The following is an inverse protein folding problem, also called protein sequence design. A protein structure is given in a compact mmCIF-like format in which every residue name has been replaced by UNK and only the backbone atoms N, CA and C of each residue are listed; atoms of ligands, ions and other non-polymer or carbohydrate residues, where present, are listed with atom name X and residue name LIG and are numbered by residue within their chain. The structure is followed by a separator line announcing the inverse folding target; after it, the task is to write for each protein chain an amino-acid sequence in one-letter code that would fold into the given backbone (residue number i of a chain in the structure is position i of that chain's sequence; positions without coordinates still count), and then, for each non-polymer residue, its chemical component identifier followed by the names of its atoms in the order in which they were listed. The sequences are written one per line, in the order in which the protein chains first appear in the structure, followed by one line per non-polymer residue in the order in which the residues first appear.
data_IF_811216926612
#
_entry.id   IF_811216926612
#
_cell.length_a   1.000
_cell.length_b   1.000
_cell.length_c   1.000
_cell.angle_alpha   90.00
_cell.angle_beta   90.00
_cell.angle_gamma   90.00
#
_symmetry.space_group_name_H-M   'P 1'
#
loop_
_entity.id
_entity.type
_entity.pdbx_description
1 polymer ?
#
# COMPACT_ATOMS: atom_id res chain seq x y z
N UNK A 1 14.44 -10.54 -69.19
CA UNK A 1 13.17 -11.66 -67.95
C UNK A 1 13.56 -10.21 -66.85
N UNK A 2 12.99 -9.87 -66.03
CA UNK A 2 12.98 -8.80 -65.32
C UNK A 2 11.68 -8.83 -64.55
N UNK A 3 11.30 -9.52 -63.36
CA UNK A 3 10.19 -9.08 -62.59
C UNK A 3 10.70 -8.40 -61.52
N UNK A 4 10.18 -7.17 -61.72
CA UNK A 4 9.72 -6.40 -60.08
C UNK A 4 8.47 -6.97 -59.87
N UNK A 5 9.02 -7.35 -58.12
CA UNK A 5 7.74 -7.62 -57.36
C UNK A 5 7.82 -6.98 -56.33
N UNK A 6 6.55 -5.70 -56.35
CA UNK A 6 6.25 -4.91 -55.76
C UNK A 6 4.99 -5.19 -54.54
N UNK A 7 5.79 -4.94 -53.00
CA UNK A 7 5.11 -5.62 -51.75
C UNK A 7 4.47 -4.81 -51.32
N UNK A 8 3.14 -4.50 -51.67
CA UNK A 8 2.29 -3.91 -50.61
C UNK A 8 1.88 -4.64 -49.52
N UNK A 9 2.48 -3.58 -48.53
CA UNK A 9 2.57 -3.70 -46.90
C UNK A 9 1.23 -2.72 -46.83
N UNK A 10 0.06 -3.66 -46.32
CA UNK A 10 -0.84 -2.91 -46.05
C UNK A 10 -0.89 -2.99 -44.14
N UNK A 11 -1.06 -1.50 -43.50
CA UNK A 11 -1.16 -1.60 -42.14
C UNK A 11 -2.33 -0.88 -42.19
N UNK A 12 -3.09 -2.13 -40.90
CA UNK A 12 -4.09 -2.11 -40.32
C UNK A 12 -3.70 -1.23 -39.14
N UNK A 13 -4.41 -0.18 -38.70
CA UNK A 13 -4.55 0.46 -38.04
C UNK A 13 -5.28 -0.27 -36.89
N UNK A 14 -4.75 -0.71 -35.82
CA UNK A 14 -5.22 -1.64 -34.69
C UNK A 14 -6.02 -0.20 -33.61
N UNK A 15 -7.31 -0.43 -34.58
CA UNK A 15 -8.38 0.24 -33.47
C UNK A 15 -8.57 -1.05 -31.89
N UNK A 16 -7.62 -0.70 -31.45
CA UNK A 16 -8.46 -1.33 -30.00
C UNK A 16 -10.03 -1.40 -29.67
N UNK A 17 -10.71 -2.51 -30.10
CA UNK A 17 -11.70 -2.75 -29.50
C UNK A 17 -12.00 -2.21 -28.27
N UNK A 18 -12.39 -1.23 -27.29
CA UNK A 18 -12.57 -1.31 -26.15
C UNK A 18 -14.41 -1.99 -26.28
N UNK A 19 -14.44 -3.18 -25.60
CA UNK A 19 -15.83 -3.59 -25.58
C UNK A 19 -16.15 -3.12 -24.31
N UNK A 20 -17.29 -2.55 -24.26
CA UNK A 20 -18.04 -2.01 -23.38
C UNK A 20 -18.04 -2.66 -21.80
N UNK A 21 -17.41 -2.06 -21.07
CA UNK A 21 -16.84 -2.62 -20.21
C UNK A 21 -18.31 -2.81 -19.01
N UNK A 22 -19.11 -3.79 -19.45
CA UNK A 22 -20.64 -3.91 -18.30
C UNK A 22 -20.25 -3.91 -17.10
N UNK A 23 -21.14 -2.53 -16.17
CA UNK A 23 -20.83 -2.36 -14.94
C UNK A 23 -21.75 -3.13 -14.24
N UNK A 24 -22.48 -3.90 -14.99
CA UNK A 24 -23.97 -4.62 -14.41
C UNK A 24 -23.30 -6.26 -13.69
N UNK A 25 -24.02 -6.10 -12.51
CA UNK A 25 -23.98 -7.37 -11.24
C UNK A 25 -24.57 -8.26 -11.26
N UNK A 26 -24.25 -9.84 -11.72
CA UNK A 26 -25.28 -10.55 -11.94
C UNK A 26 -25.04 -11.77 -11.28
N UNK A 27 -23.78 -11.74 -10.22
CA UNK A 27 -23.90 -12.45 -8.72
C UNK A 27 -24.62 -12.10 -7.86
N UNK A 28 -25.17 -13.28 -7.16
CA UNK A 28 -26.22 -13.66 -6.05
C UNK A 28 -25.26 -12.81 -4.81
N UNK A 29 -26.55 -12.96 -3.88
CA UNK A 29 -25.83 -12.43 -2.46
C UNK A 29 -25.09 -14.15 -2.00
N UNK A 30 -24.69 -13.50 -0.81
CA UNK A 30 -23.23 -12.80 -0.63
C UNK A 30 -22.79 -12.64 -1.70
N UNK A 31 -22.11 -11.57 -2.06
CA UNK A 31 -21.61 -10.92 -3.03
C UNK A 31 -20.46 -10.36 -2.67
N UNK A 32 -20.34 -9.26 -1.66
CA UNK A 32 -19.53 -9.00 -1.11
C UNK A 32 -18.45 -9.88 -0.20
N UNK A 33 -17.29 -9.78 -0.67
CA UNK A 33 -16.75 -10.81 0.46
C UNK A 33 -16.34 -12.31 0.47
N UNK A 34 -17.38 -12.59 0.60
CA UNK A 34 -17.95 -14.19 0.79
C UNK A 34 -18.64 -15.08 -0.35
N UNK A 35 -18.20 -14.67 -1.68
CA UNK A 35 -18.64 -15.62 -3.02
C UNK A 35 -18.64 -16.95 -2.43
N UNK A 36 -19.34 -17.71 -2.93
CA UNK A 36 -19.80 -18.94 -2.93
C UNK A 36 -18.38 -20.20 -2.40
N UNK A 37 -17.61 -19.82 -3.22
CA UNK A 37 -16.45 -20.42 -2.78
C UNK A 37 -15.67 -19.95 -1.31
N UNK A 38 -15.50 -19.00 -0.86
CA UNK A 38 -14.72 -18.17 0.37
C UNK A 38 -15.97 -18.72 1.55
N UNK A 39 -17.46 -18.64 1.10
CA UNK A 39 -18.77 -18.82 1.95
C UNK A 39 -18.32 -20.64 2.63
N UNK A 40 -18.22 -21.55 1.37
CA UNK A 40 -17.38 -22.89 1.67
C UNK A 40 -16.71 -23.06 2.33
N UNK A 41 -15.40 -22.36 2.45
CA UNK A 41 -14.26 -22.31 2.78
C UNK A 41 -14.04 -22.45 4.38
N UNK A 42 -14.59 -21.23 4.79
CA UNK A 42 -15.28 -20.69 6.39
C UNK A 42 -16.58 -21.91 6.60
N UNK A 43 -17.13 -22.33 6.05
CA UNK A 43 -17.94 -23.22 6.63
C UNK A 43 -17.17 -24.60 7.29
N UNK A 44 -16.13 -25.26 6.09
CA UNK A 44 -15.53 -25.94 6.12
C UNK A 44 -14.48 -25.72 7.62
N UNK A 45 -14.21 -24.28 7.98
CA UNK A 45 -13.20 -23.81 8.54
C UNK A 45 -14.28 -24.22 10.33
N UNK A 46 -15.01 -23.83 10.23
CA UNK A 46 -16.21 -24.22 11.60
C UNK A 46 -16.31 -25.63 11.76
N UNK A 47 -16.76 -26.69 11.05
CA UNK A 47 -16.34 -28.11 10.73
C UNK A 47 -15.53 -28.39 11.33
N UNK A 48 -14.28 -28.38 10.86
CA UNK A 48 -12.66 -28.48 11.27
C UNK A 48 -12.54 -27.80 12.58
N UNK A 49 -13.63 -27.33 13.47
CA UNK A 49 -13.09 -26.53 14.63
C UNK A 49 -11.36 -25.34 14.51
N UNK A 50 -11.14 -24.56 13.54
CA UNK A 50 -10.05 -24.16 13.20
C UNK A 50 -9.61 -23.28 14.43
N UNK A 51 -8.88 -22.87 14.82
CA UNK A 51 -8.35 -22.25 15.67
C UNK A 51 -8.85 -20.72 16.08
N UNK A 52 -8.73 -19.95 14.75
CA UNK A 52 -9.62 -18.84 13.77
C UNK A 52 -10.81 -18.88 14.17
N UNK A 53 -11.78 -20.07 13.77
CA UNK A 53 -13.36 -20.10 13.96
C UNK A 53 -13.39 -20.35 15.59
N UNK A 54 -12.72 -21.09 16.36
CA UNK A 54 -12.58 -21.03 18.11
C UNK A 54 -12.54 -19.65 18.62
N UNK A 55 -11.74 -19.05 18.19
CA UNK A 55 -11.55 -17.46 18.88
C UNK A 55 -12.82 -16.32 18.21
N UNK A 56 -13.17 -16.69 17.49
CA UNK A 56 -14.47 -15.62 16.37
C UNK A 56 -15.56 -16.30 17.53
N UNK A 57 -15.85 -17.24 17.47
CA UNK A 57 -17.04 -18.50 18.02
C UNK A 57 -17.44 -18.35 19.37
N UNK A 58 -15.91 -18.32 20.05
CA UNK A 58 -16.17 -17.64 21.67
C UNK A 58 -16.24 -16.27 22.12
N UNK A 59 -15.76 -15.16 21.34
CA UNK A 59 -15.91 -13.88 21.26
C UNK A 59 -17.40 -13.89 20.63
N UNK A 60 -18.06 -13.98 20.37
CA UNK A 60 -19.24 -13.66 19.36
C UNK A 60 -20.34 -15.05 20.02
N UNK A 61 -20.11 -15.74 20.73
CA UNK A 61 -21.38 -16.60 21.37
C UNK A 61 -21.16 -16.26 22.56
N UNK A 62 -20.28 -15.86 23.20
CA UNK A 62 -19.99 -15.20 24.72
C UNK A 62 -20.27 -14.00 24.58
N UNK A 63 -21.23 -13.09 23.69
CA UNK A 63 -21.83 -12.01 23.53
C UNK A 63 -21.16 -11.15 24.09
N UNK A 64 -19.30 -11.02 23.39
CA UNK A 64 -18.24 -9.85 23.71
C UNK A 64 -18.72 -8.71 22.88
N UNK A 65 -18.41 -7.67 24.03
CA UNK A 65 -18.35 -6.23 23.09
C UNK A 65 -17.91 -6.50 21.92
N UNK A 66 -18.05 -6.62 20.68
CA UNK A 66 -18.06 -6.29 18.95
C UNK A 66 -18.10 -4.93 18.65
N UNK A 67 -16.74 -4.24 18.54
CA UNK A 67 -16.29 -2.49 18.34
C UNK A 67 -17.22 -2.75 16.66
N UNK A 68 -17.50 -3.77 15.94
CA UNK A 68 -18.00 -3.71 14.85
C UNK A 68 -18.84 -5.01 14.38
N UNK A 69 -19.54 -4.40 15.34
CA UNK A 69 -21.31 -5.34 15.46
C UNK A 69 -22.38 -6.24 14.26
N UNK A 70 -21.88 -5.31 13.24
CA UNK A 70 -22.27 -5.40 11.70
C UNK A 70 -21.57 -6.50 11.43
N UNK A 71 -20.19 -6.09 10.90
CA UNK A 71 -19.87 -7.14 10.93
C UNK A 71 -19.48 -8.62 11.78
N UNK A 72 -18.68 -8.40 12.39
CA UNK A 72 -19.15 -9.98 13.45
C UNK A 72 -20.06 -10.87 13.38
N UNK A 73 -21.52 -10.01 13.26
CA UNK A 73 -23.34 -10.83 13.77
C UNK A 73 -23.67 -11.34 12.02
N UNK A 74 -23.40 -10.65 11.49
CA UNK A 74 -23.22 -10.85 9.85
C UNK A 74 -22.59 -12.41 9.48
N UNK A 75 -21.20 -11.96 9.74
CA UNK A 75 -20.35 -12.67 10.01
C UNK A 75 -20.77 -14.31 10.14
N UNK A 76 -20.73 -14.05 11.43
CA UNK A 76 -20.77 -15.24 12.15
C UNK A 76 -22.47 -16.22 12.05
N UNK A 77 -23.16 -15.63 11.77
CA UNK A 77 -24.64 -15.65 10.77
C UNK A 77 -24.45 -17.03 9.87
N UNK A 78 -23.82 -16.36 8.69
CA UNK A 78 -22.99 -16.82 7.48
C UNK A 78 -22.44 -18.38 7.76
N UNK A 79 -21.91 -18.25 8.79
CA UNK A 79 -20.90 -19.29 8.77
C UNK A 79 -21.70 -20.31 9.92
N UNK A 80 -22.15 -19.65 10.97
CA UNK A 80 -22.72 -20.95 12.18
C UNK A 80 -24.33 -21.25 12.20
N UNK A 81 -24.97 -20.82 10.89
CA UNK A 81 -26.68 -20.26 10.48
C UNK A 81 -27.43 -19.70 12.00
N UNK A 82 -26.51 -19.57 12.99
CA UNK A 82 -27.18 -18.55 13.98
C UNK A 82 -28.28 -17.11 13.51
N UNK A 83 -29.38 -18.19 13.35
CA UNK A 83 -30.22 -16.64 13.60
C UNK A 83 -30.71 -15.63 14.15
N UNK A 84 -30.39 -15.75 15.50
CA UNK A 84 -29.74 -14.95 16.22
C UNK A 84 -29.54 -14.01 16.23
N UNK A 85 -27.86 -13.77 15.63
CA UNK A 85 -26.65 -12.99 15.73
C UNK A 85 -27.50 -12.52 14.49
N UNK A 86 -27.75 -13.10 13.60
CA UNK A 86 -28.58 -12.72 11.76
C UNK A 86 -29.40 -11.43 12.08
N UNK A 87 -30.33 -11.79 13.01
CA UNK A 87 -31.45 -10.31 13.60
C UNK A 87 -30.66 -9.75 13.99
N UNK A 88 -30.07 -9.88 15.29
CA UNK A 88 -29.18 -8.76 15.97
C UNK A 88 -28.46 -7.64 14.85
N UNK A 89 -28.08 -8.27 14.15
CA UNK A 89 -27.33 -7.46 12.81
C UNK A 89 -27.97 -6.73 12.05
N UNK A 90 -28.94 -7.19 11.45
CA UNK A 90 -30.15 -6.55 10.83
C UNK A 90 -30.88 -5.50 11.65
N UNK A 91 -31.25 -5.89 13.33
CA UNK A 91 -31.62 -4.62 13.90
C UNK A 91 -30.90 -3.53 14.20
N UNK A 92 -29.55 -3.86 14.28
CA UNK A 92 -28.94 -2.60 14.36
C UNK A 92 -28.29 -1.96 13.23
N UNK A 93 -28.44 -2.18 12.24
CA UNK A 93 -28.00 -1.76 10.89
C UNK A 93 -29.68 -0.76 10.43
N UNK A 94 -30.88 -1.57 10.96
CA UNK A 94 -31.93 -0.48 10.78
C UNK A 94 -32.33 0.04 11.77
N UNK A 95 -31.61 0.43 12.81
CA UNK A 95 -31.71 0.92 14.05
C UNK A 95 -30.33 2.26 14.23
N UNK A 96 -29.59 1.73 15.31
CA UNK A 96 -28.25 2.52 15.36
C UNK A 96 -26.94 2.68 14.92
N UNK A 97 -26.83 2.17 13.61
CA UNK A 97 -25.94 1.22 12.70
C UNK A 97 -25.69 3.11 11.73
N UNK A 98 -24.76 3.51 12.01
CA UNK A 98 -24.31 4.54 10.80
C UNK A 98 -22.92 4.39 10.01
N UNK A 99 -22.52 3.23 10.44
CA UNK A 99 -21.20 2.78 9.20
C UNK A 99 -21.75 2.27 7.62
N UNK A 100 -21.55 2.93 7.04
CA UNK A 100 -22.23 2.19 5.54
C UNK A 100 -21.80 1.40 5.40
N UNK A 101 -20.62 1.28 5.50
CA UNK A 101 -19.68 -0.67 4.72
C UNK A 101 -20.16 -1.10 5.76
N UNK A 102 -20.16 -1.37 7.27
CA UNK A 102 -21.19 -2.54 7.55
C UNK A 102 -22.89 -2.93 7.21
N UNK A 103 -22.92 -1.61 7.39
CA UNK A 103 -24.32 -2.08 6.73
C UNK A 103 -24.83 -2.60 5.33
N UNK A 104 -23.75 -2.34 4.20
CA UNK A 104 -23.75 -3.06 2.97
C UNK A 104 -23.25 -4.82 3.36
N UNK A 105 -22.96 -5.07 4.38
CA UNK A 105 -22.43 -6.46 4.78
C UNK A 105 -23.35 -7.27 4.79
N UNK A 106 -24.14 -6.46 5.98
CA UNK A 106 -25.08 -7.06 6.64
C UNK A 106 -26.56 -7.36 5.38
N UNK A 107 -26.56 -5.91 5.20
CA UNK A 107 -27.74 -6.11 3.72
C UNK A 107 -27.04 -7.31 2.93
N UNK A 108 -26.40 -7.43 2.30
CA UNK A 108 -25.46 -8.24 1.46
C UNK A 108 -25.38 -10.07 2.41
N UNK A 109 -24.95 -10.36 3.95
CA UNK A 109 -25.36 -11.18 4.13
C UNK A 109 -26.44 -12.13 4.39
N UNK A 110 -27.48 -11.05 5.18
CA UNK A 110 -28.63 -11.03 5.34
C UNK A 110 -29.76 -11.45 4.76
N UNK A 111 -29.64 -11.37 3.35
CA UNK A 111 -30.85 -11.16 2.84
C UNK A 111 -31.97 -11.76 2.91
N UNK A 112 -32.02 -13.12 3.37
CA UNK A 112 -32.88 -14.38 3.74
C UNK A 112 -33.53 -13.70 5.00
N UNK A 113 -33.11 -13.35 6.20
CA UNK A 113 -33.62 -12.64 6.70
C UNK A 113 -34.43 -11.15 7.04
N UNK A 114 -34.06 -10.97 5.95
CA UNK A 114 -34.92 -9.52 5.65
C UNK A 114 -36.12 -9.39 4.87
N UNK A 115 -37.10 -9.21 5.98
CA UNK A 115 -38.99 -8.47 5.21
C UNK A 115 -38.07 -7.96 4.06
N UNK A 116 -39.07 -7.69 3.11
CA UNK A 116 -39.06 -6.65 1.97
C UNK A 116 -39.38 -5.15 2.54
N UNK A 117 -39.93 -4.60 3.81
CA UNK A 117 -39.74 -3.49 4.30
C UNK A 117 -38.44 -3.34 4.72
N UNK A 118 -38.16 -4.05 5.37
CA UNK A 118 -36.10 -3.61 5.91
C UNK A 118 -35.53 -4.00 5.17
N UNK A 119 -35.88 -4.87 4.00
CA UNK A 119 -34.77 -4.11 2.77
C UNK A 119 -35.36 -3.15 2.03
N UNK A 120 -35.81 -2.96 1.59
CA UNK A 120 -36.02 -0.70 1.10
C UNK A 120 -35.68 -0.34 2.30
N UNK A 121 -35.56 -0.29 3.49
CA UNK A 121 -35.47 0.38 4.18
C UNK A 121 -33.85 0.83 4.48
N UNK A 122 -32.55 -0.33 4.41
CA UNK A 122 -31.87 -0.36 4.67
C UNK A 122 -31.15 -0.12 3.16
N UNK A 123 -32.29 -0.37 2.20
CA UNK A 123 -31.60 0.07 0.39
C UNK A 123 -31.56 1.78 0.87
N UNK A 124 -32.52 2.42 1.07
CA UNK A 124 -32.79 3.69 1.16
C UNK A 124 -31.50 4.53 2.26
N UNK A 125 -31.09 3.71 3.20
CA UNK A 125 -30.45 3.77 3.83
C UNK A 125 -28.60 3.95 2.74
N UNK A 126 -28.72 3.17 2.81
CA UNK A 126 -27.42 2.56 2.07
C UNK A 126 -27.47 3.92 0.60
N UNK A 127 -28.48 4.00 -0.07
CA UNK A 127 -28.07 4.84 -1.05
C UNK A 127 -27.91 6.52 -0.78
N UNK A 128 -27.75 7.10 0.14
CA UNK A 128 -26.79 8.40 1.08
C UNK A 128 -25.65 7.79 0.71
N UNK A 129 -24.86 7.43 -0.37
CA UNK A 129 -23.39 6.69 -0.02
C UNK A 129 -22.58 7.71 -0.05
N UNK A 130 -21.34 7.78 0.77
CA UNK A 130 -20.53 8.56 1.32
C UNK A 130 -18.93 8.20 0.76
N UNK A 131 -17.79 7.91 1.24
CA UNK A 131 -16.31 7.35 0.98
C UNK A 131 -16.29 6.50 -0.27
N UNK A 132 -15.34 6.31 -0.58
CA UNK A 132 -15.02 5.68 -1.84
C UNK A 132 -15.43 3.91 -1.87
N UNK A 133 -14.77 3.42 -0.85
CA UNK A 133 -14.88 2.12 0.10
C UNK A 133 -16.55 2.33 -0.49
N UNK A 134 -17.11 2.55 0.77
CA UNK A 134 -18.73 1.96 1.29
C UNK A 134 -19.46 2.53 0.26
N UNK A 135 -19.42 3.69 -0.69
CA UNK A 135 -20.21 3.57 -1.87
C UNK A 135 -20.00 2.51 -2.65
N UNK A 136 -18.86 1.70 -2.98
CA UNK A 136 -18.55 0.81 -3.93
C UNK A 136 -18.97 -0.41 -3.33
N UNK A 137 -19.23 -0.65 -1.76
CA UNK A 137 -19.82 -1.47 -1.36
C UNK A 137 -21.55 -1.43 -1.57
N UNK A 138 -22.02 -0.65 -0.88
CA UNK A 138 -23.11 -0.55 -1.16
C UNK A 138 -23.57 -0.55 -2.84
N UNK A 139 -23.15 -0.43 -3.59
CA UNK A 139 -23.83 -0.21 -4.67
C UNK A 139 -23.40 -1.44 -5.84
N UNK A 140 -23.02 -2.36 -5.14
CA UNK A 140 -22.17 -3.65 -5.15
C UNK A 140 -23.85 -4.76 -4.36
N UNK A 141 -24.20 -3.85 -3.12
CA UNK A 141 -24.89 -4.98 -2.16
C UNK A 141 -26.28 -4.36 -3.00
N UNK A 142 -26.76 -3.63 -3.53
CA UNK A 142 -27.77 -2.60 -4.00
C UNK A 142 -28.11 -2.91 -5.63
N UNK A 143 -27.64 -4.25 -5.92
CA UNK A 143 -27.72 -3.97 -7.60
C UNK A 143 -28.80 -4.98 -8.29
N UNK A 144 -29.46 -5.61 -7.45
CA UNK A 144 -30.49 -6.00 -7.61
C UNK A 144 -31.82 -5.12 -7.31
N UNK A 145 -32.00 -4.50 -6.74
CA UNK A 145 -32.95 -3.19 -6.09
C UNK A 145 -32.64 -2.44 -6.71
N UNK A 146 -31.95 -1.73 -7.31
CA UNK A 146 -31.45 0.07 -7.82
C UNK A 146 -30.57 -0.27 -8.50
N UNK A 147 -30.51 -1.09 -9.53
CA UNK A 147 -29.71 -1.40 -10.73
C UNK A 147 -28.88 -0.41 -12.00
N UNK A 148 -29.79 0.78 -11.59
CA UNK A 148 -29.01 2.12 -12.87
C UNK A 148 -28.80 2.57 -12.00
N UNK A 149 -29.09 2.94 -10.35
CA UNK A 149 -27.95 3.86 -9.32
C UNK A 149 -26.82 3.01 -9.06
N UNK A 150 -26.73 1.95 -9.37
CA UNK A 150 -25.81 0.97 -8.78
C UNK A 150 -24.73 0.81 -9.79
N UNK A 151 -25.27 1.30 -11.31
CA UNK A 151 -24.27 0.90 -12.17
C UNK A 151 -23.49 2.44 -12.07
N UNK A 152 -24.63 3.29 -11.96
CA UNK A 152 -23.98 4.63 -11.91
C UNK A 152 -23.14 5.22 -11.24
N UNK A 153 -22.99 4.84 -10.06
CA UNK A 153 -22.24 5.04 -8.96
C UNK A 153 -20.79 4.32 -9.13
N UNK A 154 -21.05 2.57 -9.17
CA UNK A 154 -19.82 2.06 -9.95
C UNK A 154 -19.10 2.50 -10.85
N UNK A 155 -19.80 3.11 -12.08
CA UNK A 155 -19.15 4.42 -12.88
C UNK A 155 -18.31 5.63 -12.13
N UNK A 156 -19.05 6.00 -11.52
CA UNK A 156 -18.13 6.92 -10.77
C UNK A 156 -17.24 6.77 -9.80
N UNK A 157 -17.02 5.28 -9.43
CA UNK A 157 -15.98 5.21 -8.59
C UNK A 157 -14.95 4.39 -9.43
N UNK A 158 -15.25 3.85 -10.47
CA UNK A 158 -13.77 3.13 -11.65
C UNK A 158 -13.53 4.08 -12.19
N UNK A 159 -14.11 4.79 -12.89
CA UNK A 159 -13.99 5.58 -14.16
C UNK A 159 -13.57 6.76 -13.41
N UNK A 160 -14.45 7.85 -12.80
CA UNK A 160 -14.31 9.06 -12.42
C UNK A 160 -13.24 8.72 -11.31
N UNK A 161 -13.45 8.13 -10.52
CA UNK A 161 -12.56 8.27 -8.97
C UNK A 161 -11.44 7.99 -9.22
N UNK A 162 -11.13 6.38 -9.89
CA UNK A 162 -10.19 5.18 -9.16
C UNK A 162 -9.30 5.47 -11.05
N UNK A 163 -9.69 5.67 -12.11
CA UNK A 163 -9.08 5.45 -13.64
C UNK A 163 -8.57 7.14 -13.58
N UNK A 164 -9.67 8.13 -13.11
CA UNK A 164 -9.74 9.38 -13.24
C UNK A 164 -8.74 10.04 -12.29
N UNK A 165 -8.37 9.83 -11.09
CA UNK A 165 -7.95 10.85 -10.16
C UNK A 165 -6.68 10.00 -9.30
N UNK A 166 -7.19 8.63 -9.02
CA UNK A 166 -6.36 7.76 -7.89
C UNK A 166 -5.06 7.00 -8.72
N UNK A 167 -5.22 6.34 -9.73
CA UNK A 167 -4.44 5.60 -10.46
C UNK A 167 -3.19 6.87 -11.39
N UNK A 168 -3.64 7.94 -11.57
CA UNK A 168 -2.76 8.47 -12.68
C UNK A 168 -1.81 9.39 -11.20
N UNK A 169 -2.04 9.62 -10.39
CA UNK A 169 -1.07 9.97 -9.18
C UNK A 169 -0.26 8.91 -9.03
N UNK A 170 -1.14 7.79 -8.70
CA UNK A 170 0.01 6.82 -7.79
C UNK A 170 1.00 6.55 -9.35
N UNK A 171 0.63 6.62 -10.61
CA UNK A 171 1.32 6.53 -11.90
C UNK A 171 2.39 7.51 -11.98
N UNK A 172 2.39 8.40 -11.40
CA UNK A 172 3.22 9.75 -10.99
C UNK A 172 4.00 10.11 -10.06
N UNK A 173 4.23 8.71 -9.17
CA UNK A 173 4.81 8.70 -8.07
C UNK A 173 4.19 9.17 -6.95
N UNK A 174 3.33 10.17 -6.62
CA UNK A 174 2.42 10.24 -6.03
C UNK A 174 1.87 9.72 -4.57
N UNK A 175 1.90 9.56 -3.73
CA UNK A 175 1.25 8.38 -2.72
C UNK A 175 0.33 9.30 -2.65
N UNK A 176 -1.19 8.45 -2.77
CA UNK A 176 -2.61 9.11 -2.70
C UNK A 176 -3.23 8.61 -1.74
N UNK A 177 -3.00 7.32 -1.32
CA UNK A 177 -3.64 6.11 -0.40
C UNK A 177 -2.61 6.05 1.30
N UNK A 178 -3.07 6.76 1.99
CA UNK A 178 -2.20 6.57 3.16
C UNK A 178 -2.41 5.39 3.38
N UNK A 179 -1.43 4.99 4.51
CA UNK A 179 -1.16 3.50 4.96
C UNK A 179 -2.86 2.79 5.87
N UNK A 180 -2.95 3.76 6.38
CA UNK A 180 -4.04 3.28 7.35
C UNK A 180 -5.84 2.84 6.22
N UNK A 181 -5.10 3.60 5.24
CA UNK A 181 -6.65 3.12 4.18
C UNK A 181 -6.14 2.08 3.20
N UNK A 182 -5.28 1.11 3.43
CA UNK A 182 -4.96 0.12 2.94
C UNK A 182 -5.65 -1.51 3.03
N UNK A 183 -6.32 -1.23 3.99
CA UNK A 183 -7.69 -2.78 4.34
C UNK A 183 -8.74 -1.85 3.74
N UNK A 184 -9.01 -0.47 3.47
CA UNK A 184 -9.98 -0.40 3.85
C UNK A 184 -10.23 -0.24 1.32
N UNK A 185 -8.88 0.02 0.85
CA UNK A 185 -8.29 -0.03 -0.26
C UNK A 185 -8.73 -1.74 -0.63
N UNK A 186 -8.45 -2.78 -0.28
CA UNK A 186 -8.57 -3.89 -0.65
C UNK A 186 -9.97 -4.28 -0.75
N UNK A 187 -10.75 -3.57 0.44
CA UNK A 187 -12.00 -3.87 0.52
C UNK A 187 -12.96 -3.80 -0.78
N UNK A 188 -12.12 -2.90 -1.10
CA UNK A 188 -12.85 -1.77 -2.88
C UNK A 188 -12.01 -2.38 -3.82
N UNK A 189 -11.72 -3.12 -3.94
CA UNK A 189 -10.73 -3.87 -4.81
C UNK A 189 -11.29 -5.66 -4.66
N UNK A 190 -11.77 -6.18 -3.73
CA UNK A 190 -12.52 -7.16 -3.67
C UNK A 190 -13.72 -7.13 -4.33
N UNK A 191 -14.09 -5.97 -3.82
CA UNK A 191 -15.72 -5.88 -4.22
C UNK A 191 -16.27 -5.19 -5.22
N UNK A 192 -15.00 -4.43 -6.18
CA UNK A 192 -15.19 -4.54 -8.03
C UNK A 192 -14.51 -5.78 -8.43
N UNK A 193 -13.37 -6.51 -8.07
CA UNK A 193 -12.92 -7.83 -9.28
C UNK A 193 -14.16 -8.63 -9.14
N UNK A 194 -14.56 -9.11 -7.77
CA UNK A 194 -15.19 -10.70 -7.24
C UNK A 194 -16.83 -10.61 -7.97
N UNK A 195 -16.92 -8.89 -8.47
CA UNK A 195 -18.34 -8.84 -8.97
C UNK A 195 -18.52 -8.56 -10.71
N UNK A 196 -17.39 -7.66 -10.85
CA UNK A 196 -17.36 -7.31 -12.30
C UNK A 196 -16.49 -8.00 -13.23
N UNK A 197 -15.07 -8.65 -12.15
CA UNK A 197 -14.04 -9.11 -13.16
C UNK A 197 -12.87 -8.15 -13.99
N UNK A 198 -13.00 -6.80 -12.98
CA UNK A 198 -12.16 -5.30 -13.19
C UNK A 198 -11.11 -5.82 -12.17
N UNK A 199 -9.72 -6.18 -12.73
CA UNK A 199 -8.36 -5.74 -11.81
C UNK A 199 -8.24 -4.46 -11.56
N UNK A 200 -8.85 -3.58 -10.84
CA UNK A 200 -8.32 -2.11 -10.87
C UNK A 200 -6.94 -2.09 -10.41
N UNK A 201 -6.08 -2.73 -10.12
CA UNK A 201 -4.49 -2.82 -9.67
C UNK A 201 -3.32 -2.45 -11.23
N UNK A 202 -4.34 -2.93 -12.29
CA UNK A 202 -3.87 -2.78 -13.59
C UNK A 202 -3.67 -1.10 -14.35
N UNK A 203 -4.47 -0.11 -13.57
CA UNK A 203 -4.32 0.86 -13.81
C UNK A 203 -3.13 1.46 -12.68
N UNK A 204 -2.46 1.04 -11.88
CA UNK A 204 -1.06 1.11 -11.42
C UNK A 204 0.06 0.22 -11.05
N UNK A 205 0.32 -1.07 -11.74
CA UNK A 205 0.29 -1.94 -11.75
C UNK A 205 2.06 -1.95 -11.06
N UNK A 206 3.06 -1.41 -10.83
CA UNK A 206 4.30 -0.94 -10.37
C UNK A 206 3.53 -0.65 -8.57
N UNK A 207 2.78 0.51 -8.35
CA UNK A 207 2.49 0.65 -7.18
C UNK A 207 1.80 -0.46 -6.64
N UNK A 208 1.37 -1.70 -7.29
CA UNK A 208 0.82 -2.89 -6.06
C UNK A 208 1.77 -4.17 -6.25
N UNK A 209 2.30 -3.97 -7.43
CA UNK A 209 3.60 -5.20 -7.27
C UNK A 209 4.87 -5.09 -5.94
N UNK A 210 4.99 -3.49 -5.78
CA UNK A 210 5.83 -3.31 -4.58
C UNK A 210 5.19 -3.35 -2.85
N UNK A 211 3.79 -2.93 -3.15
CA UNK A 211 2.90 -2.74 -1.95
C UNK A 211 3.02 -4.00 -0.94
N UNK A 212 2.98 -4.82 -1.06
CA UNK A 212 3.08 -6.31 -0.11
C UNK A 212 4.87 -6.19 0.54
N UNK A 213 5.31 -6.31 -0.36
CA UNK A 213 7.01 -5.89 0.26
C UNK A 213 7.04 -4.85 1.35
N UNK A 214 6.73 -3.44 0.75
CA UNK A 214 7.01 -2.27 1.47
C UNK A 214 5.52 -2.18 2.55
N UNK A 215 4.95 -3.05 2.78
CA UNK A 215 3.99 -3.11 4.10
C UNK A 215 4.77 -3.54 5.39
N UNK A 216 5.30 -5.58 4.59
CA UNK A 216 6.11 -5.63 5.16
C UNK A 216 7.42 -5.23 5.84
N UNK A 217 8.22 -4.10 4.99
CA UNK A 217 9.31 -3.81 5.71
C UNK A 217 8.97 -2.26 6.20
N UNK A 218 7.71 -1.85 6.38
CA UNK A 218 7.39 -0.89 6.82
C UNK A 218 7.22 -1.27 8.87
N UNK A 219 7.14 -2.18 9.17
CA UNK A 219 7.00 -2.87 10.35
C UNK A 219 8.47 -2.35 11.30
N UNK A 220 8.24 -1.89 12.02
CA UNK A 220 9.37 -1.76 13.18
C UNK A 220 9.87 -2.95 13.80
N UNK A 221 11.32 -3.83 13.92
CA UNK A 221 11.57 -4.52 14.75
C UNK A 221 11.11 -5.39 15.45
N UNK A 222 10.90 -4.58 16.83
CA UNK A 222 10.61 -5.50 18.07
C UNK A 222 8.82 -5.62 18.06
N UNK A 223 8.32 -6.27 18.63
CA UNK A 223 7.37 -7.29 18.81
C UNK A 223 6.71 -6.38 20.04
N UNK A 224 5.42 -5.88 19.84
CA UNK A 224 5.14 -5.64 20.99
C UNK A 224 3.63 -6.22 21.77
N UNK A 225 3.80 -6.64 23.14
CA UNK A 225 3.01 -7.25 23.59
C UNK A 225 1.48 -6.50 24.36
N UNK A 226 0.62 -7.67 24.21
CA UNK A 226 -0.74 -6.83 24.74
C UNK A 226 -1.22 -8.23 25.57
N UNK A 227 -2.17 -8.16 26.17
CA UNK A 227 -3.06 -8.93 26.37
C UNK A 227 -3.88 -10.15 25.89
N UNK A 228 -3.76 -10.14 24.97
CA UNK A 228 -4.44 -11.20 23.60
C UNK A 228 -3.61 -11.72 22.73
N UNK A 229 -2.21 -10.96 22.75
CA UNK A 229 -1.27 -11.68 21.80
C UNK A 229 -0.21 -10.67 21.65
N UNK A 230 0.63 -11.06 20.99
CA UNK A 230 2.04 -10.08 20.20
C UNK A 230 1.48 -9.17 19.13
N UNK A 231 1.65 -8.14 18.66
CA UNK A 231 1.76 -6.94 17.60
C UNK A 231 2.83 -6.64 17.01
N UNK A 232 2.95 -6.55 15.41
CA UNK A 232 3.96 -5.94 14.74
C UNK A 232 3.51 -4.82 14.71
N UNK A 233 4.04 -3.51 14.78
CA UNK A 233 3.72 -2.15 14.58
C UNK A 233 4.07 -1.37 13.84
N UNK A 234 3.41 -1.39 12.73
CA UNK A 234 3.98 -0.55 11.63
C UNK A 234 4.43 0.97 12.07
N UNK A 235 5.54 1.61 10.96
CA UNK A 235 6.02 2.86 11.60
C UNK A 235 4.99 3.81 10.80
N UNK A 236 4.80 5.08 11.52
CA UNK A 236 4.02 5.79 11.32
C UNK A 236 4.64 7.23 11.56
N UNK A 237 4.38 8.30 10.61
CA UNK A 237 4.85 9.94 10.95
C UNK A 237 5.01 10.28 12.16
N UNK A 238 5.88 10.39 12.48
CA UNK A 238 6.03 11.43 13.85
C UNK A 238 6.56 10.57 15.43
N UNK A 239 6.34 9.10 14.71
CA UNK A 239 7.47 8.13 15.41
C UNK A 239 7.22 8.05 16.67
N UNK A 240 5.53 7.83 17.00
CA UNK A 240 4.49 7.97 17.91
C UNK A 240 4.38 6.60 19.40
N UNK A 241 3.55 6.46 20.25
CA UNK A 241 3.42 5.47 20.74
C UNK A 241 2.55 4.26 19.97
N UNK A 242 3.18 2.86 20.38
CA UNK A 242 2.68 1.95 19.53
C UNK A 242 0.74 1.95 19.76
N UNK A 243 0.68 1.56 18.72
CA UNK A 243 -0.97 1.60 18.00
C UNK A 243 -1.77 0.37 18.07
N UNK A 244 -2.05 -0.22 18.65
CA UNK A 244 -2.41 -1.64 18.70
C UNK A 244 -3.36 -1.34 17.68
N UNK A 245 -4.43 -0.89 17.77
CA UNK A 245 -6.01 -0.56 16.72
C UNK A 245 -5.31 -0.41 15.47
N UNK A 246 -4.36 0.46 15.15
CA UNK A 246 -3.52 0.54 14.04
C UNK A 246 -3.03 -0.72 13.08
N UNK A 247 -1.79 -1.49 14.24
CA UNK A 247 -1.40 -2.48 13.98
C UNK A 247 -2.59 -3.79 13.41
N UNK A 248 -3.76 -3.99 13.99
CA UNK A 248 -4.83 -4.36 13.76
C UNK A 248 -5.34 -4.60 12.47
N UNK A 249 -5.43 -3.19 12.22
CA UNK A 249 -5.59 -2.64 10.89
C UNK A 249 -4.67 -3.11 8.97
N UNK A 250 -3.35 -2.81 9.96
CA UNK A 250 -2.47 -2.88 9.06
C UNK A 250 -2.37 -4.52 8.73
N UNK A 251 -2.73 -5.17 9.77
CA UNK A 251 -2.91 -6.61 9.53
C UNK A 251 -3.80 -7.34 8.33
N UNK A 252 -5.13 -6.30 9.06
CA UNK A 252 -6.51 -7.00 8.07
C UNK A 252 -6.25 -6.61 6.46
N UNK A 253 -5.73 -5.41 6.41
CA UNK A 253 -5.05 -4.95 4.44
C UNK A 253 -4.32 -6.39 4.16
N UNK A 254 -3.16 -6.65 5.08
CA UNK A 254 -2.15 -7.84 4.80
C UNK A 254 -3.13 -9.47 4.24
N UNK A 255 -4.16 -9.30 5.11
CA UNK A 255 -4.81 -10.80 5.05
C UNK A 255 -5.80 -10.35 3.86
N UNK A 256 -5.99 -9.25 3.56
CA UNK A 256 -6.58 -8.96 2.56
C UNK A 256 -6.15 -9.15 1.35
N UNK A 257 -4.61 -8.84 1.00
CA UNK A 257 -4.17 -8.73 0.16
C UNK A 257 -3.47 -10.04 -0.26
N UNK A 258 -3.08 -10.76 0.15
CA UNK A 258 -2.74 -12.62 0.16
C UNK A 258 -3.64 -12.69 -0.66
N UNK A 259 -4.97 -12.80 -0.31
CA UNK A 259 -6.27 -13.75 -1.16
C UNK A 259 -6.53 -13.16 -2.78
N UNK A 260 -5.96 -12.10 -2.42
CA UNK A 260 -6.08 -11.05 -4.10
C UNK A 260 -5.56 -11.85 -4.77
N UNK A 261 -3.71 -12.35 -4.89
CA UNK A 261 -3.36 -12.57 -5.79
C UNK A 261 -2.47 -13.98 -5.24
N UNK A 262 -3.01 -15.07 -4.79
CA UNK A 262 -2.04 -15.84 -4.36
C UNK A 262 -0.57 -16.47 -4.51
N UNK A 263 -0.22 -16.20 -5.99
CA UNK A 263 0.23 -16.51 -6.37
C UNK A 263 2.02 -15.80 -6.78
N UNK A 264 1.21 -14.22 -6.46
CA UNK A 264 2.21 -13.51 -6.95
C UNK A 264 3.82 -13.77 -5.59
N UNK A 265 5.20 -13.83 -5.73
CA UNK A 265 6.15 -13.96 -5.10
C UNK A 265 6.33 -13.41 -3.39
N UNK A 266 5.77 -11.58 -3.91
CA UNK A 266 5.55 -10.65 -3.07
C UNK A 266 4.41 -11.53 -1.90
N UNK A 267 3.09 -11.53 -2.53
CA UNK A 267 2.05 -12.33 -1.36
C UNK A 267 2.38 -13.79 -1.18
N UNK A 268 3.77 -14.16 -1.50
CA UNK A 268 3.82 -15.40 -0.63
C UNK A 268 4.75 -15.49 0.16
N UNK A 269 5.77 -14.29 0.24
CA UNK A 269 6.42 -13.65 1.25
C UNK A 269 5.82 -13.45 2.63
N UNK A 270 4.73 -12.27 2.03
CA UNK A 270 3.57 -11.85 3.21
C UNK A 270 2.67 -12.55 3.23
N UNK A 271 2.28 -13.91 2.64
CA UNK A 271 1.85 -15.20 3.55
C UNK A 271 2.40 -16.19 4.85
N UNK A 272 3.53 -15.84 4.55
CA UNK A 272 4.65 -16.25 5.38
C UNK A 272 4.83 -15.47 6.64
N UNK A 273 4.60 -14.35 6.29
CA UNK A 273 5.01 -13.06 7.60
C UNK A 273 3.77 -13.35 8.14
N UNK A 274 2.37 -13.28 7.54
CA UNK A 274 0.97 -13.55 8.31
C UNK A 274 1.14 -14.69 9.12
N UNK A 275 1.18 -15.78 8.55
CA UNK A 275 0.86 -17.56 9.36
C UNK A 275 1.31 -17.59 10.94
N UNK A 276 1.93 -16.81 11.54
CA UNK A 276 2.83 -16.54 12.90
C UNK A 276 1.67 -16.78 13.82
N UNK A 277 1.55 -17.49 14.57
CA UNK A 277 0.41 -17.54 15.45
C UNK A 277 0.43 -17.02 16.60
N UNK A 278 1.97 -16.45 17.08
CA UNK A 278 1.91 -15.42 17.91
C UNK A 278 1.13 -14.30 17.52
N UNK A 279 0.58 -13.77 16.14
CA UNK A 279 0.42 -12.44 15.50
C UNK A 279 -1.05 -12.67 15.31
N UNK A 280 -1.79 -13.45 16.00
CA UNK A 280 -3.42 -14.10 15.19
C UNK A 280 -4.38 -13.36 15.72
N UNK A 281 -4.74 -12.47 15.26
CA UNK A 281 -5.48 -11.06 15.92
C UNK A 281 -6.84 -12.30 16.60
N UNK A 282 -6.41 -12.05 18.14
CA UNK A 282 -7.69 -12.88 18.54
C UNK A 282 -8.92 -11.37 19.49
N UNK A 283 -8.11 -10.07 19.39
CA UNK A 283 -9.23 -9.19 19.86
C UNK A 283 -10.51 -9.14 19.45
N UNK A 284 -11.45 -8.50 19.88
CA UNK A 284 -13.25 -8.38 19.79
C UNK A 284 -12.79 -7.83 18.63
N UNK A 285 -12.12 -6.44 18.09
CA UNK A 285 -11.67 -6.22 16.66
C UNK A 285 -11.16 -7.11 15.87
N UNK A 286 -9.93 -7.56 16.04
CA UNK A 286 -9.22 -8.07 14.88
C UNK A 286 -9.56 -9.62 14.71
N UNK A 287 -10.32 -10.20 15.35
CA UNK A 287 -10.94 -11.72 15.28
C UNK A 287 -11.79 -11.78 13.82
N UNK A 288 -12.60 -11.18 13.82
CA UNK A 288 -13.66 -10.97 12.57
C UNK A 288 -12.62 -10.73 11.23
N UNK A 289 -11.61 -10.08 11.37
CA UNK A 289 -10.56 -10.08 10.22
C UNK A 289 -9.43 -11.43 10.02
N UNK A 290 -9.58 -11.88 10.99
CA UNK A 290 -8.92 -12.91 10.44
C UNK A 290 -9.15 -14.15 10.68
N UNK A 291 -10.43 -14.43 10.78
CA UNK A 291 -11.42 -15.15 10.28
C UNK A 291 -11.45 -15.15 8.83
N UNK A 292 -12.22 -14.02 8.38
CA UNK A 292 -12.46 -13.48 7.26
C UNK A 292 -11.56 -13.83 6.23
N UNK A 293 -10.45 -13.53 6.60
CA UNK A 293 -9.61 -12.93 5.08
C UNK A 293 -8.30 -14.08 5.42
N UNK A 294 -7.83 -14.93 6.95
CA UNK A 294 -7.12 -15.83 6.86
C UNK A 294 -7.10 -17.29 6.28
N UNK A 295 -6.23 -17.75 5.35
CA UNK A 295 -6.53 -18.85 4.82
C UNK A 295 -4.74 -19.83 5.19
N UNK A 296 -4.98 -20.39 5.78
CA UNK A 296 -3.62 -21.07 6.26
C UNK A 296 -3.26 -22.14 5.43
N UNK A 297 -4.06 -22.36 3.85
CA UNK A 297 -3.63 -23.28 3.00
C UNK A 297 -2.77 -22.26 1.74
N UNK A 298 -3.10 -21.52 1.79
CA UNK A 298 -2.56 -20.22 0.59
C UNK A 298 -0.66 -20.87 0.56
N UNK A 299 0.13 -21.06 -0.25
CA UNK A 299 1.21 -21.18 -0.57
C UNK A 299 2.15 -19.91 0.38
N UNK A 300 2.71 -19.84 1.10
CA UNK A 300 3.76 -19.16 1.72
C UNK A 300 5.28 -19.42 1.54
N UNK A 301 5.87 -18.35 1.56
CA UNK A 301 7.44 -18.20 1.47
C UNK A 301 8.12 -17.72 2.26
N UNK A 302 9.16 -18.39 2.74
CA UNK A 302 9.70 -17.54 4.08
C UNK A 302 9.92 -16.22 3.93
N UNK A 303 9.50 -14.99 5.08
CA UNK A 303 9.73 -13.71 5.11
C UNK A 303 11.29 -13.34 5.33
N UNK A 304 12.45 -14.24 5.64
CA UNK A 304 13.80 -14.03 5.59
C UNK A 304 13.67 -13.58 3.81
N UNK A 305 13.27 -14.08 3.19
CA UNK A 305 13.71 -13.76 1.16
C UNK A 305 13.25 -12.25 1.00
N UNK A 306 12.26 -11.51 2.15
CA UNK A 306 12.00 -10.17 2.02
C UNK A 306 14.14 -8.99 1.97
N UNK A 307 13.96 -8.29 1.24
CA UNK A 307 14.41 -7.81 1.02
C UNK A 307 15.07 -6.91 2.47
N UNK A 308 16.54 -7.01 2.82
CA UNK A 308 16.63 -5.66 3.79
C UNK A 308 16.99 -4.79 3.77
N UNK A 309 17.18 -4.36 2.32
CA UNK A 309 16.98 -2.82 1.69
C UNK A 309 16.00 -2.98 0.70
N UNK A 310 14.95 -1.69 1.03
CA UNK A 310 13.90 -1.83 -0.06
C UNK A 310 13.80 -0.27 -0.35
N UNK A 311 14.39 0.02 -1.60
CA UNK A 311 14.03 1.66 -2.22
C UNK A 311 13.16 1.41 -3.09
N UNK A 312 11.91 2.48 -2.80
CA UNK A 312 10.83 2.80 -4.06
C UNK A 312 10.89 3.75 -4.49
N UNK A 313 11.88 4.48 -5.29
CA UNK A 313 12.16 5.24 -6.09
C UNK A 313 11.13 5.85 -6.73
N UNK A 314 9.78 5.45 -7.05
CA UNK A 314 8.74 6.05 -7.50
C UNK A 314 8.10 6.76 -6.58
N UNK A 315 7.63 6.12 -5.24
CA UNK A 315 7.37 7.39 -4.19
C UNK A 315 8.18 7.64 -3.18
N UNK A 316 9.10 7.39 -3.34
CA UNK A 316 10.50 8.03 -2.86
C UNK A 316 11.01 7.67 -1.43
N UNK A 317 10.93 6.66 -1.04
CA UNK A 317 10.93 6.09 0.24
C UNK A 317 12.12 4.65 0.19
N UNK A 318 12.79 4.85 1.54
CA UNK A 318 13.54 3.58 1.11
C UNK A 318 13.34 3.06 3.01
N UNK A 319 13.34 1.84 2.81
CA UNK A 319 13.57 1.24 3.89
C UNK A 319 14.67 0.14 4.77
N UNK A 320 15.74 0.43 5.33
CA UNK A 320 16.85 -0.31 5.74
C UNK A 320 16.80 -1.54 6.66
N UNK A 321 16.80 -2.47 7.39
CA UNK A 321 17.41 -3.53 8.05
C UNK A 321 18.66 -4.00 8.32
N UNK A 322 18.71 -4.27 9.26
CA UNK A 322 20.24 -4.90 9.76
C UNK A 322 20.07 -5.93 9.80
N UNK A 323 18.98 -7.25 9.69
CA UNK A 323 18.48 -8.34 10.06
C UNK A 323 16.66 -8.54 10.11
N UNK A 324 16.49 -9.98 10.22
CA UNK A 324 14.70 -9.59 10.12
C UNK A 324 14.49 -9.71 12.03
N UNK A 325 15.47 -9.69 12.96
CA UNK A 325 15.65 -10.60 13.74
C UNK A 325 14.64 -9.17 14.77
N UNK A 326 13.86 -9.22 15.84
CA UNK A 326 13.30 -8.20 16.80
C UNK A 326 14.60 -7.25 17.64
N UNK A 327 15.74 -6.88 17.76
CA UNK A 327 16.78 -6.58 17.90
C UNK A 327 17.46 -5.67 16.82
N UNK A 328 17.19 -6.17 15.59
CA UNK A 328 17.51 -5.37 14.34
C UNK A 328 17.58 -3.42 14.55
N UNK A 329 18.54 -2.91 13.76
CA UNK A 329 18.63 -1.95 13.51
C UNK A 329 17.53 -1.43 12.69
N UNK A 330 16.92 -0.27 11.88
CA UNK A 330 15.78 -0.04 11.11
C UNK A 330 15.55 1.45 10.63
N UNK A 331 16.13 1.39 9.57
CA UNK A 331 15.88 2.83 9.06
C UNK A 331 14.70 3.14 8.02
N UNK A 332 13.68 4.09 8.38
CA UNK A 332 12.28 4.12 7.22
C UNK A 332 12.65 5.61 7.13
N UNK A 333 12.69 6.02 5.74
CA UNK A 333 12.43 7.63 4.81
C UNK A 333 11.18 7.34 4.24
N UNK A 334 9.83 7.84 4.66
CA UNK A 334 8.47 7.85 4.18
C UNK A 334 8.20 9.09 4.16
N UNK A 335 6.72 9.63 3.78
CA UNK A 335 6.14 10.63 3.63
C UNK A 335 6.98 11.92 4.12
N UNK A 336 8.42 12.19 4.23
CA UNK A 336 9.20 13.28 4.20
C UNK A 336 9.86 12.87 5.59
N UNK A 337 9.78 12.26 6.00
CA UNK A 337 10.55 11.79 7.56
C UNK A 337 11.11 10.38 7.69
N UNK A 338 12.31 10.79 8.26
CA UNK A 338 13.21 9.98 8.11
C UNK A 338 13.53 9.42 10.03
N UNK A 339 12.86 8.14 9.76
CA UNK A 339 13.17 7.39 11.25
C UNK A 339 13.86 6.59 11.56
N UNK A 340 15.14 6.76 12.71
CA UNK A 340 15.89 5.12 13.39
C UNK A 340 14.92 4.48 14.45
N UNK A 341 15.18 2.73 14.07
CA UNK A 341 14.54 2.42 15.60
C UNK A 341 15.89 1.36 16.05
N UNK A 342 16.33 1.50 17.12
CA UNK A 342 17.86 0.98 17.95
C UNK A 342 17.33 0.78 19.15
N UNK A 343 17.52 -0.33 19.62
CA UNK A 343 17.31 -0.30 21.11
C UNK A 343 15.96 -0.55 21.51
N UNK A 344 14.58 -0.71 20.61
CA UNK A 344 13.84 -0.71 21.45
C UNK A 344 13.14 0.69 21.02
N UNK A 345 13.30 1.56 21.02
CA UNK A 345 12.95 2.86 20.23
C UNK A 345 13.52 3.58 18.97
N UNK A 346 11.73 4.33 18.88
CA UNK A 346 11.96 5.17 17.29
C UNK A 346 12.50 6.40 17.82
N UNK A 347 13.30 7.03 16.74
CA UNK A 347 14.01 8.15 17.13
C UNK A 347 13.62 9.29 15.41
N UNK A 348 13.21 10.33 15.60
CA UNK A 348 12.70 10.74 13.96
C UNK A 348 13.75 11.62 14.03
N UNK A 349 14.14 11.69 12.99
CA UNK A 349 15.47 12.44 12.79
C UNK A 349 15.51 13.48 11.07
N UNK A 350 16.19 14.66 11.28
CA UNK A 350 16.40 16.03 10.15
C UNK A 350 17.19 15.11 9.34
N UNK A 351 16.88 14.71 7.85
CA UNK A 351 17.87 14.28 6.81
C UNK A 351 18.83 15.54 6.59
N UNK A 352 18.23 16.75 6.64
CA UNK A 352 18.90 18.11 6.05
C UNK A 352 19.80 17.92 7.19
N UNK A 353 20.12 17.64 8.57
CA UNK A 353 20.68 18.03 9.63
C UNK A 353 21.89 17.05 10.36
N UNK A 354 21.21 15.99 9.52
CA UNK A 354 22.34 14.93 9.89
C UNK A 354 23.27 14.86 9.41
N UNK A 355 24.49 15.12 10.02
CA UNK A 355 26.25 15.14 9.82
C UNK A 355 26.98 13.94 9.41
N UNK A 356 26.68 12.68 10.52
CA UNK A 356 27.49 11.47 10.13
C UNK A 356 26.91 10.72 8.99
N UNK A 357 27.51 9.88 8.29
CA UNK A 357 27.09 8.44 7.81
C UNK A 357 26.42 7.85 9.06
N UNK A 358 25.34 6.87 8.29
CA UNK A 358 24.82 6.10 9.28
C UNK A 358 24.87 4.50 8.57
N UNK A 359 26.07 3.63 8.95
CA UNK A 359 25.46 2.35 8.71
C UNK A 359 24.62 1.33 9.06
N UNK A 360 24.36 0.36 8.52
CA UNK A 360 22.98 -0.54 8.85
C UNK A 360 23.75 -2.41 8.97
N UNK A 361 25.12 -2.49 8.44
CA UNK A 361 25.34 -2.66 8.21
C UNK A 361 25.24 -3.75 6.40
N UNK A 362 23.96 -3.61 6.19
CA UNK A 362 23.16 -3.82 4.85
C UNK A 362 23.86 -2.34 3.85
N UNK A 363 23.75 -1.19 4.68
CA UNK A 363 23.75 0.00 3.83
C UNK A 363 24.41 0.82 4.34
N UNK A 364 25.00 1.83 3.76
CA UNK A 364 25.29 3.00 4.30
C UNK A 364 24.61 4.22 4.15
N UNK A 365 24.13 5.12 4.80
CA UNK A 365 23.20 6.14 3.98
C UNK A 365 24.07 7.30 4.56
N UNK A 366 24.38 8.58 3.50
CA UNK A 366 25.22 9.53 3.92
C UNK A 366 23.66 10.84 3.82
N UNK A 367 23.98 11.99 3.85
CA UNK A 367 22.93 12.70 4.45
C UNK A 367 23.14 14.19 3.97
N UNK A 368 22.21 14.54 2.54
CA UNK A 368 22.34 16.05 2.56
C UNK A 368 23.87 16.87 2.27
N UNK A 369 23.33 18.47 2.29
CA UNK A 369 24.84 19.28 1.92
C UNK A 369 25.68 18.75 2.61
N UNK A 370 25.90 17.96 3.94
CA UNK A 370 27.41 17.51 4.31
C UNK A 370 27.82 15.88 3.37
N UNK A 371 27.10 15.53 2.51
CA UNK A 371 27.31 14.71 1.93
C UNK A 371 27.49 14.46 0.18
N UNK A 372 27.72 15.91 -0.11
CA UNK A 372 28.66 16.81 -1.29
C UNK A 372 29.80 16.04 -1.27
N UNK A 373 30.65 15.80 -0.42
CA UNK A 373 31.95 15.34 -0.32
C UNK A 373 32.20 14.54 0.52
N UNK A 374 32.45 13.33 0.31
CA UNK A 374 32.52 11.81 1.51
C UNK A 374 33.71 11.26 1.34
N UNK A 375 34.27 10.29 1.93
CA UNK A 375 34.85 8.84 1.92
C UNK A 375 34.29 8.03 2.72
N UNK A 376 34.60 6.97 2.19
CA UNK A 376 34.30 5.62 2.79
C UNK A 376 34.87 4.58 2.19
N UNK A 377 35.08 3.51 2.96
CA UNK A 377 35.57 2.05 1.99
C UNK A 377 33.74 1.18 2.70
N UNK A 378 33.88 0.57 2.03
CA UNK A 378 32.20 -0.65 1.89
C UNK A 378 32.76 -1.76 2.18
N UNK A 379 32.01 -2.70 2.60
CA UNK A 379 32.19 -3.48 3.14
C UNK A 379 31.64 -4.48 2.15
N UNK A 380 31.42 -5.81 1.70
CA UNK A 380 31.11 -6.90 0.89
C UNK A 380 29.28 -6.70 0.50
N UNK A 381 28.77 -6.51 -0.20
CA UNK A 381 27.36 -6.53 -0.47
C UNK A 381 26.62 -5.75 0.67
N UNK A 382 27.34 -4.09 1.14
CA UNK A 382 26.74 -2.74 1.44
C UNK A 382 26.37 -1.85 0.29
N UNK A 383 25.19 -1.72 0.22
CA UNK A 383 24.50 -0.49 -0.70
C UNK A 383 24.62 1.05 0.05
N UNK A 384 24.51 2.01 -0.79
CA UNK A 384 25.49 3.27 -0.53
C UNK A 384 23.96 4.47 -0.85
N UNK A 385 23.77 4.88 -0.13
CA UNK A 385 22.49 5.85 -0.20
C UNK A 385 22.53 7.28 -0.13
N UNK A 386 22.24 8.55 -0.85
CA UNK A 386 22.32 9.77 -0.19
C UNK A 386 20.92 9.97 -0.48
N UNK A 387 20.64 10.49 0.98
CA UNK A 387 19.12 11.24 1.67
C UNK A 387 19.27 12.78 1.52
N UNK A 388 18.18 13.70 1.58
CA UNK A 388 18.18 14.97 1.98
C UNK A 388 18.42 15.63 0.95
N UNK A 389 18.61 15.50 -0.51
CA UNK A 389 18.78 16.09 -1.57
C UNK A 389 17.40 16.43 -2.51
N UNK A 390 17.67 17.68 -3.15
CA UNK A 390 16.55 17.70 -4.20
C UNK A 390 16.11 16.62 -4.71
N UNK A 391 14.53 16.65 -4.71
CA UNK A 391 14.03 15.75 -5.31
C UNK A 391 13.92 15.91 -7.27
N UNK A 392 14.10 14.55 -7.81
CA UNK A 392 13.99 14.71 -9.12
C UNK A 392 15.09 15.16 -10.13
N UNK A 393 16.02 15.42 -9.46
CA UNK A 393 17.37 15.95 -9.44
C UNK A 393 18.77 15.46 -10.46
N UNK A 394 19.19 15.86 -11.25
CA UNK A 394 20.55 15.25 -11.80
C UNK A 394 21.40 15.47 -11.08
N UNK A 395 22.09 14.89 -10.66
CA UNK A 395 24.00 15.25 -9.70
C UNK A 395 24.77 14.64 -10.81
N UNK A 396 26.07 15.16 -11.06
CA UNK A 396 27.41 14.81 -11.46
C UNK A 396 27.87 13.79 -9.91
N UNK A 397 28.37 12.85 -10.45
CA UNK A 397 29.18 11.98 -9.13
C UNK A 397 30.11 11.50 -9.78
N UNK A 398 31.28 12.26 -8.93
CA UNK A 398 32.91 11.82 -9.18
C UNK A 398 33.25 11.07 -8.21
N UNK A 399 33.45 9.77 -8.61
CA UNK A 399 34.32 8.86 -7.38
C UNK A 399 35.82 8.26 -8.26
N UNK A 400 36.63 8.48 -7.19
CA UNK A 400 38.01 8.45 -7.23
C UNK A 400 38.22 7.64 -7.61
N UNK A 401 39.63 7.82 -9.12
CA UNK A 401 39.78 7.06 -9.77
C UNK A 401 38.94 6.69 -11.00
N UNK A 402 37.56 6.78 -11.04
CA UNK A 402 36.61 6.23 -11.94
C UNK A 402 35.80 7.05 -12.42
N UNK A 403 35.14 7.00 -13.82
CA UNK A 403 34.87 8.19 -14.81
C UNK A 403 33.67 8.82 -14.13
N UNK A 404 33.19 10.11 -14.14
CA UNK A 404 32.10 10.31 -13.89
C UNK A 404 30.60 10.61 -14.21
N UNK A 405 29.68 9.70 -13.33
CA UNK A 405 28.45 9.53 -13.89
C UNK A 405 27.53 10.49 -13.74
N UNK A 406 26.51 10.37 -14.16
CA UNK A 406 25.13 11.45 -13.36
C UNK A 406 24.14 10.61 -13.06
N UNK A 407 23.67 10.82 -11.84
CA UNK A 407 22.17 10.13 -10.92
C UNK A 407 21.55 10.86 -10.87
N UNK A 408 19.98 10.50 -11.16
CA UNK A 408 19.03 10.85 -11.07
C UNK A 408 18.38 10.93 -9.13
N UNK A 409 18.01 11.95 -8.37
CA UNK A 409 17.51 11.59 -7.33
C UNK A 409 15.94 11.32 -7.72
N UNK A 410 15.51 10.62 -6.89
CA UNK A 410 14.01 10.07 -6.78
C UNK A 410 13.03 11.38 -6.93
N UNK A 411 11.48 11.09 -6.75
CA UNK A 411 11.08 11.81 -5.55
C UNK A 411 10.80 12.00 -4.14
N UNK A 412 11.60 11.65 -3.52
CA UNK A 412 11.80 11.78 -1.69
C UNK A 412 13.21 12.92 -1.73
N UNK A 413 14.07 12.82 -3.09
CA UNK A 413 15.43 12.93 -3.04
C UNK A 413 16.48 11.65 -2.50
N UNK A 414 16.50 11.22 -3.14
CA UNK A 414 17.41 9.89 -2.67
C UNK A 414 18.04 9.47 -3.61
N UNK A 415 19.26 9.65 -3.46
CA UNK A 415 20.35 8.73 -4.35
C UNK A 415 20.94 7.67 -4.38
N UNK A 416 20.27 6.52 -4.94
CA UNK A 416 21.38 4.92 -4.95
C UNK A 416 22.54 5.83 -5.65
N UNK A 417 23.79 5.18 -5.14
CA UNK A 417 25.19 5.15 -5.55
C UNK A 417 25.81 3.72 -5.52
N UNK A 418 26.35 2.80 -6.72
CA UNK A 418 27.23 2.07 -7.28
C UNK A 418 28.50 2.67 -7.33
N UNK A 419 29.28 2.20 -6.06
CA UNK A 419 30.58 1.87 -5.58
C UNK A 419 31.39 1.09 -5.25
N UNK A 420 32.48 1.03 -5.71
CA UNK A 420 33.41 -0.06 -5.45
C UNK A 420 33.45 -0.70 -3.85
N UNK A 421 33.76 -1.90 -3.76
CA UNK A 421 33.83 -2.34 -2.60
C UNK A 421 35.34 -2.27 -2.10
N UNK A 422 35.53 -2.83 -0.97
CA UNK A 422 37.09 -2.95 0.13
C UNK A 422 38.42 -1.87 -0.05
N UNK A 423 37.64 -0.54 -1.00
CA UNK A 423 38.98 0.68 -1.20
C UNK A 423 37.98 1.44 -0.97
N UNK A 424 39.21 2.64 -0.25
CA UNK A 424 38.80 3.66 0.38
C UNK A 424 38.62 4.37 -0.68
N UNK A 425 37.36 4.95 -0.92
CA UNK A 425 36.76 5.92 -2.02
C UNK A 425 35.92 7.28 -1.70
N UNK A 426 36.76 8.56 -2.44
CA UNK A 426 36.34 10.01 -2.20
C UNK A 426 35.49 9.57 -3.23
N UNK A 427 34.06 10.23 -2.44
CA UNK A 427 32.96 10.78 -3.57
C UNK A 427 32.85 12.50 -3.52
N UNK A 428 32.15 13.13 -4.55
CA UNK A 428 32.12 13.84 -4.88
C UNK A 428 30.90 14.43 -5.58
N UNK A 429 29.87 15.24 -5.06
CA UNK A 429 28.54 15.45 -5.65
C UNK A 429 28.15 16.72 -6.52
N UNK A 430 27.95 17.07 -7.47
CA UNK A 430 27.54 17.96 -8.07
C UNK A 430 25.99 18.55 -8.60
N UNK A 431 25.31 19.01 -8.26
CA UNK A 431 24.07 20.04 -8.63
C UNK A 431 24.32 20.78 -9.99
N UNK A 432 24.18 19.22 -11.50
CA UNK A 432 24.12 20.24 -12.45
C UNK A 432 23.95 21.41 -13.10
N UNK A 433 22.78 22.56 -12.21
CA UNK A 433 22.27 23.18 -12.56
C UNK A 433 22.68 24.54 -11.50
N UNK A 434 23.58 23.80 -10.66
CA UNK A 434 24.16 25.26 -9.75
C UNK A 434 26.03 25.24 -10.47
N UNK A 435 26.24 24.72 -11.59
CA UNK A 435 27.36 24.91 -12.02
C UNK A 435 26.80 25.81 -13.40
N UNK A 436 25.91 26.59 -13.83
CA UNK A 436 25.85 27.96 -14.35
C UNK A 436 27.10 28.83 -14.84
N UNK A 437 27.81 29.28 -14.47
CA UNK A 437 29.16 30.41 -14.79
C UNK A 437 28.26 31.45 -14.97
N UNK A 438 28.47 32.33 -13.54
CA UNK A 438 28.67 33.58 -13.41
C UNK A 438 29.27 34.29 -14.91
N UNK A 439 28.74 35.10 -15.58
CA UNK A 439 28.64 36.05 -16.74
C UNK A 439 29.83 36.83 -15.94
N UNK A 440 31.47 36.42 -16.84
CA UNK A 440 32.35 37.35 -16.67
C UNK A 440 32.28 38.58 -17.44
N UNK A 441 32.64 39.56 -16.27
CA UNK A 441 32.58 41.00 -16.75
C UNK A 441 33.65 41.38 -17.82
N UNK A 442 33.56 41.73 -19.12
CA UNK A 442 34.32 41.74 -19.80
C UNK A 442 35.27 43.12 -19.13
N UNK A 443 36.31 42.69 -19.08
CA UNK A 443 37.27 44.20 -18.97
C UNK A 443 37.30 44.21 -20.63
N UNK A 444 36.71 45.79 -21.15
CA UNK A 444 37.69 46.36 -22.03
C UNK A 444 36.54 47.65 -22.05
N UNK A 445 37.08 48.64 -21.85
CA UNK A 445 37.06 50.04 -22.32
C UNK A 445 38.41 51.16 -21.82
N UNK A 446 39.76 50.75 -22.54
CA UNK A 446 40.27 51.93 -22.33
C UNK A 446 39.90 52.35 -23.98
N UNK A 447 39.40 54.06 -23.79
CA UNK A 447 40.38 54.93 -25.09
C UNK A 447 39.49 55.37 -25.83
N UNK A 448 39.28 56.45 -25.70
CA UNK A 448 39.68 57.61 -26.81
C UNK A 448 39.08 58.55 -28.29
N UNK A 449 38.95 59.56 -27.48
CA UNK A 449 38.06 60.61 -28.73
C UNK A 449 37.30 61.10 -27.94
N UNK A 450 37.03 62.36 -27.88
CA UNK A 450 37.68 63.82 -28.37
C UNK A 450 36.78 64.68 -29.06
N UNK A 451 36.72 65.89 -28.49
CA UNK A 451 36.04 67.26 -28.83
C UNK A 451 35.02 67.21 -29.58
N UNK A 452 34.13 68.08 -29.07
CA UNK A 452 33.74 69.69 -29.29
C UNK A 452 32.51 70.30 -29.01
N UNK A 453 33.14 71.65 -28.23
CA UNK A 453 31.39 72.41 -27.39
C UNK A 453 31.27 73.27 -28.49
N UNK A 454 30.39 74.27 -28.36
CA UNK A 454 29.80 74.59 -27.19
C UNK A 454 27.91 74.88 -26.97
N UNK A 455 27.05 74.74 -26.19
CA UNK A 455 26.34 76.22 -25.11
C UNK A 455 25.81 75.92 -24.25
#
# INVERSE_FOLDING_TARGET
MGFLFALMILVWPAVAQSQEESLRIYTEHPRLFLGQHRLKLLQKEKERRSLRWQQFELLTAGHAPMPEPGLAGALYYRIAGDQASGRAAVTWALGTGTDLRQIALVFDWCQDLLSPVQSRAIAAKLAKMAALRSRALAAVALADHLQAVSERELERVIQGRWRGEIAPELQRGRDVIPHDDYYPLYEMLHAVRDNLNIDLRESAPEYFKALPIYDLVSYYPATFPAPEGEYRIPASKGGGEPDVRRAIMSRAAELAMVPFDTNAPSSQILQGWLMHDNFLLRSTLGAPYEFLWANPYHPGLSYYLAPLVFHDENLGRLFIRSSWDESARWLGYFDGELQLFENGNVTVLNAQLAAEPMSLDTAVVFFGKNAQKFQTILNEDEEVFVLGLTPRRTYQVEVDDEEMIEGDTDTGGILELKLPHKVQIGVRLHDVRAATPKPRRSAQDDGAGGASSPR
#
